data_IF_509888412777
#
_entry.id   IF_509888412777
#
_cell.length_a   1.000
_cell.length_b   1.000
_cell.length_c   1.000
_cell.angle_alpha   90.00
_cell.angle_beta   90.00
_cell.angle_gamma   90.00
#
_symmetry.space_group_name_H-M   'P 1'
#
loop_
_entity.id
_entity.type
_entity.pdbx_description
1 polymer ?
#
# COMPACT_ATOMS: atom_id res chain seq x y z
N UNK A 1 18.15 -11.48 13.57
CA UNK A 1 18.10 -10.98 12.17
C UNK A 1 19.16 -9.49 12.28
N UNK A 2 20.18 -9.37 11.30
CA UNK A 2 20.92 -8.37 11.28
C UNK A 2 19.70 -7.13 10.72
N UNK A 3 20.32 -6.10 11.81
CA UNK A 3 19.58 -4.50 11.62
C UNK A 3 19.55 -4.40 9.98
N UNK A 4 18.24 -4.03 9.14
CA UNK A 4 18.22 -3.92 8.06
C UNK A 4 18.40 -2.21 7.87
N UNK A 5 18.04 -1.18 8.98
CA UNK A 5 17.22 -0.16 8.83
C UNK A 5 18.22 0.75 8.91
N UNK A 6 19.19 1.66 8.28
CA UNK A 6 20.12 2.16 8.03
C UNK A 6 19.84 2.94 9.34
N UNK A 7 21.07 3.66 9.50
CA UNK A 7 22.16 4.75 10.74
C UNK A 7 22.08 5.65 10.45
N UNK A 8 21.27 7.05 10.49
CA UNK A 8 22.05 8.21 9.83
C UNK A 8 21.09 9.36 10.97
N UNK A 9 22.45 10.18 11.82
CA UNK A 9 21.88 11.26 12.31
C UNK A 9 20.71 12.56 12.06
N UNK A 10 19.99 13.21 12.59
CA UNK A 10 19.17 14.15 11.50
C UNK A 10 19.94 15.34 10.69
N UNK A 11 21.10 15.64 12.06
CA UNK A 11 22.05 16.86 11.62
C UNK A 11 22.61 16.42 10.23
N UNK A 12 22.93 15.03 10.27
CA UNK A 12 23.87 14.16 8.92
C UNK A 12 22.78 14.63 7.36
N UNK A 13 21.70 14.35 7.65
CA UNK A 13 20.56 14.43 6.26
C UNK A 13 20.59 15.55 6.01
N UNK A 14 20.68 17.03 6.44
CA UNK A 14 20.81 18.19 5.92
C UNK A 14 21.89 17.75 4.91
N UNK A 15 23.63 17.70 5.29
CA UNK A 15 24.25 17.41 4.42
C UNK A 15 24.25 16.62 3.55
N UNK A 16 23.83 15.26 3.35
CA UNK A 16 23.32 14.76 2.54
C UNK A 16 22.24 15.54 1.64
N UNK A 17 21.22 15.78 1.99
CA UNK A 17 20.53 16.22 1.11
C UNK A 17 20.91 17.84 0.09
N UNK A 18 21.66 18.56 1.13
CA UNK A 18 22.50 19.71 0.48
C UNK A 18 23.84 19.05 -0.49
N UNK A 19 24.10 17.93 -0.10
CA UNK A 19 25.57 17.03 -1.56
C UNK A 19 24.70 17.02 -2.74
N UNK A 20 23.87 15.88 -2.43
CA UNK A 20 23.38 14.83 -3.18
C UNK A 20 22.24 15.70 -4.21
N UNK A 21 21.43 16.73 -3.65
CA UNK A 21 20.20 17.61 -4.36
C UNK A 21 20.23 18.85 -4.99
N UNK A 22 21.67 19.66 -4.17
CA UNK A 22 21.66 21.36 -4.21
C UNK A 22 21.01 21.69 -3.69
N UNK A 23 19.80 20.86 -2.47
CA UNK A 23 18.65 21.36 -1.80
C UNK A 23 19.41 21.91 -0.23
N UNK A 24 19.12 23.10 0.48
CA UNK A 24 19.45 24.18 1.23
C UNK A 24 17.93 23.55 2.35
N UNK A 25 17.77 22.71 2.97
CA UNK A 25 17.00 22.37 3.99
C UNK A 25 16.63 23.15 5.30
N UNK A 26 15.38 23.86 4.99
CA UNK A 26 15.10 24.85 6.32
C UNK A 26 14.84 24.13 7.52
N UNK A 27 14.15 23.12 7.54
CA UNK A 27 13.85 21.72 8.59
C UNK A 27 13.69 20.38 7.95
N UNK A 28 14.18 19.80 9.15
CA UNK A 28 14.16 18.29 8.78
C UNK A 28 13.51 17.35 9.98
N UNK A 29 12.32 16.42 9.87
CA UNK A 29 11.74 15.45 10.41
C UNK A 29 11.91 14.29 9.92
N UNK A 30 12.45 13.56 11.11
CA UNK A 30 12.19 11.90 10.55
C UNK A 30 11.05 11.63 10.97
N UNK A 31 10.30 10.52 9.93
CA UNK A 31 8.87 10.13 9.56
C UNK A 31 9.29 8.84 10.22
N UNK A 32 7.68 8.59 10.55
CA UNK A 32 7.40 7.12 11.35
C UNK A 32 7.74 5.74 10.07
N UNK A 33 8.80 4.96 10.02
CA UNK A 33 9.11 3.90 9.07
C UNK A 33 9.27 2.32 9.52
N UNK A 34 9.22 1.35 8.82
CA UNK A 34 9.66 0.23 8.90
C UNK A 34 10.93 -0.02 8.96
N UNK A 35 11.15 -0.36 7.35
CA UNK A 35 12.62 -0.91 7.26
C UNK A 35 13.28 0.24 6.69
N UNK A 36 12.61 1.42 6.18
CA UNK A 36 13.71 2.41 5.80
C UNK A 36 13.47 3.46 6.82
N UNK A 37 14.43 4.27 6.55
CA UNK A 37 14.88 5.98 7.24
C UNK A 37 13.86 7.03 5.97
N UNK A 38 12.69 7.43 6.47
CA UNK A 38 11.84 8.45 6.20
C UNK A 38 12.32 10.12 6.73
N UNK A 39 12.40 11.24 5.64
CA UNK A 39 12.92 12.84 6.16
C UNK A 39 12.15 13.25 5.92
N UNK A 40 11.17 14.21 6.06
CA UNK A 40 9.96 15.26 5.68
C UNK A 40 11.40 15.88 5.62
N UNK A 41 11.84 17.09 4.38
CA UNK A 41 12.59 17.91 4.26
C UNK A 41 11.69 19.13 3.68
N UNK A 42 11.73 20.15 4.23
CA UNK A 42 11.46 21.46 4.22
C UNK A 42 12.57 22.25 3.86
N UNK A 43 11.86 23.30 2.58
CA UNK A 43 12.95 24.42 1.47
C UNK A 43 12.47 25.55 1.18
N UNK A 44 12.74 26.80 1.25
CA UNK A 44 12.67 28.21 0.67
C UNK A 44 12.47 28.02 -0.82
N UNK A 45 11.38 27.75 -1.44
CA UNK A 45 10.99 27.51 -2.86
C UNK A 45 11.94 26.41 -3.30
N UNK A 46 10.92 26.13 -4.56
CA UNK A 46 11.78 24.96 -5.47
C UNK A 46 12.78 24.84 -6.19
N UNK A 47 13.91 23.98 -6.26
CA UNK A 47 15.21 24.30 -6.70
C UNK A 47 15.25 24.47 -7.96
N UNK A 48 15.62 25.22 -8.68
CA UNK A 48 15.78 25.83 -10.12
C UNK A 48 14.55 27.04 -10.05
N UNK A 49 13.58 27.22 -9.17
CA UNK A 49 12.60 28.37 -9.62
C UNK A 49 12.91 29.12 -9.39
N UNK A 50 11.94 30.84 -9.21
CA UNK A 50 12.44 31.83 -8.87
C UNK A 50 11.02 31.80 -7.39
N UNK A 51 10.74 30.94 -7.12
CA UNK A 51 9.20 30.81 -6.26
C UNK A 51 10.27 30.99 -5.04
N UNK A 52 9.58 31.47 -4.02
CA UNK A 52 9.78 32.00 -2.47
C UNK A 52 8.72 30.87 -1.73
N UNK A 53 7.94 30.17 -2.16
CA UNK A 53 6.82 29.71 -1.62
C UNK A 53 7.99 28.51 -1.11
N UNK A 54 7.51 27.86 0.27
CA UNK A 54 7.91 26.24 1.25
C UNK A 54 7.20 25.44 0.63
N UNK A 55 8.55 24.74 -0.01
CA UNK A 55 8.70 23.14 -0.78
C UNK A 55 9.14 22.16 0.26
N UNK A 56 8.28 21.23 0.16
CA UNK A 56 8.13 19.91 0.84
C UNK A 56 8.66 19.03 0.11
N UNK A 57 9.80 18.12 0.39
CA UNK A 57 10.09 16.67 -0.25
C UNK A 57 10.15 15.84 0.70
N UNK A 58 10.46 14.44 0.46
CA UNK A 58 10.71 13.52 1.23
C UNK A 58 12.05 12.85 0.57
N UNK A 59 12.67 12.81 1.57
CA UNK A 59 14.49 11.78 1.58
C UNK A 59 14.09 10.46 2.18
N UNK A 60 13.75 9.48 1.35
CA UNK A 60 13.67 8.02 1.65
C UNK A 60 15.28 6.99 1.79
N UNK A 61 15.83 7.09 2.22
CA UNK A 61 16.67 5.92 2.65
C UNK A 61 16.51 4.45 2.98
N UNK A 62 16.86 3.72 1.95
CA UNK A 62 16.32 1.87 2.03
C UNK A 62 17.33 1.50 3.06
N UNK A 63 16.12 0.50 3.33
CA UNK A 63 16.61 -0.48 4.27
C UNK A 63 17.51 -1.15 3.55
N UNK A 64 18.59 -1.64 3.88
CA UNK A 64 20.11 -2.93 3.32
C UNK A 64 19.53 -4.38 3.10
N UNK A 65 18.99 -4.37 1.75
CA UNK A 65 17.92 -4.81 1.50
C UNK A 65 17.60 -5.43 -0.39
N UNK A 66 17.91 -6.69 -0.55
CA UNK A 66 18.29 -7.14 -1.78
C UNK A 66 17.23 -6.41 -2.86
N UNK A 67 15.48 -6.27 -2.55
CA UNK A 67 14.40 -5.65 -3.19
C UNK A 67 14.40 -3.80 -3.26
N UNK A 68 15.58 -3.92 -2.43
CA UNK A 68 16.24 -1.89 -2.34
C UNK A 68 17.12 -1.41 -3.36
N UNK A 69 16.97 -2.65 -4.62
CA UNK A 69 18.54 -1.97 -5.48
C UNK A 69 17.88 -0.91 -6.57
N UNK A 70 18.90 -0.38 -6.67
CA UNK A 70 18.73 0.72 -7.71
C UNK A 70 17.68 0.35 -9.05
N UNK A 71 17.93 -0.71 -9.22
CA UNK A 71 17.13 -1.51 -10.60
C UNK A 71 15.49 -1.81 -10.36
N UNK A 72 15.14 -2.42 -9.13
CA UNK A 72 13.93 -2.24 -8.47
C UNK A 72 13.18 -0.74 -8.02
N UNK A 73 14.53 0.05 -7.92
CA UNK A 73 13.89 1.38 -7.48
C UNK A 73 13.02 2.58 -8.78
N UNK A 74 14.19 2.35 -9.29
CA UNK A 74 14.28 2.52 -10.75
C UNK A 74 12.62 2.30 -11.69
N UNK A 75 12.07 0.71 -11.68
CA UNK A 75 10.95 0.69 -11.65
C UNK A 75 9.77 0.96 -11.02
N UNK A 76 9.48 1.64 -9.38
CA UNK A 76 9.02 1.95 -8.76
C UNK A 76 8.67 3.69 -9.35
N UNK A 77 10.31 4.13 -9.66
CA UNK A 77 10.20 5.48 -10.25
C UNK A 77 9.61 5.80 -11.48
N UNK A 78 9.45 4.76 -12.18
CA UNK A 78 8.74 4.57 -13.43
C UNK A 78 7.53 4.79 -13.53
N UNK A 79 6.42 3.75 -12.63
CA UNK A 79 4.97 3.64 -12.04
C UNK A 79 4.55 5.41 -11.69
N UNK A 80 5.70 5.90 -11.04
CA UNK A 80 5.28 6.87 -9.75
C UNK A 80 5.10 8.07 -11.49
N UNK A 81 6.00 7.92 -11.92
CA UNK A 81 6.33 9.14 -13.17
C UNK A 81 5.08 8.79 -14.27
N UNK A 82 4.36 7.32 -14.65
CA UNK A 82 3.41 7.31 -15.29
C UNK A 82 2.19 7.96 -15.10
N UNK A 83 1.81 7.62 -13.80
CA UNK A 83 0.97 7.54 -13.18
C UNK A 83 0.82 9.33 -12.73
N UNK A 84 1.56 10.52 -12.41
CA UNK A 84 1.55 11.78 -12.76
C UNK A 84 1.25 12.10 -13.98
N UNK A 85 1.89 11.55 -15.19
CA UNK A 85 1.69 12.22 -16.57
C UNK A 85 -0.11 11.69 -16.99
N UNK A 86 -0.70 10.88 -15.94
CA UNK A 86 -2.18 10.76 -16.11
C UNK A 86 -3.02 11.37 -15.26
N UNK A 87 -2.21 12.52 -14.87
CA UNK A 87 -2.79 13.52 -13.87
C UNK A 87 -2.91 12.68 -12.39
N UNK A 88 -2.72 11.74 -11.79
CA UNK A 88 -2.62 10.49 -10.38
C UNK A 88 -2.06 11.76 -9.92
N UNK A 89 -2.41 12.16 -8.10
CA UNK A 89 -1.27 12.43 -7.30
C UNK A 89 -1.42 11.25 -6.70
N UNK A 90 0.61 11.50 -7.32
CA UNK A 90 1.22 10.43 -6.88
C UNK A 90 2.70 11.20 -6.91
N UNK A 91 3.90 10.43 -5.51
CA UNK A 91 4.97 11.11 -5.44
C UNK A 91 5.69 11.39 -7.10
N UNK A 92 6.86 12.19 -7.15
CA UNK A 92 8.04 12.08 -8.30
C UNK A 92 8.92 11.89 -7.43
N UNK A 93 9.82 11.18 -8.35
CA UNK A 93 11.44 11.17 -8.41
C UNK A 93 12.10 12.82 -8.69
N UNK A 94 12.89 13.28 -7.86
CA UNK A 94 13.74 14.33 -7.84
C UNK A 94 15.59 13.94 -8.71
N UNK A 95 15.56 14.62 -9.60
CA UNK A 95 17.33 14.09 -9.82
C UNK A 95 18.22 14.84 -8.88
N UNK A 96 19.31 14.25 -8.73
CA UNK A 96 20.38 14.17 -7.77
C UNK A 96 21.38 15.56 -8.97
N UNK A 97 22.51 15.60 -7.92
CA UNK A 97 23.32 17.10 -9.25
C UNK A 97 24.02 15.95 -10.04
N UNK A 98 24.00 14.63 -9.70
CA UNK A 98 24.59 13.70 -10.73
C UNK A 98 23.70 13.19 -11.92
N UNK A 99 22.22 14.19 -11.88
CA UNK A 99 21.16 13.64 -12.51
C UNK A 99 20.70 12.15 -12.45
N UNK A 100 20.60 11.33 -11.51
CA UNK A 100 20.02 9.94 -11.56
C UNK A 100 18.55 10.27 -10.43
N UNK A 101 18.07 9.40 -10.49
CA UNK A 101 16.77 9.37 -9.45
C UNK A 101 16.76 8.05 -8.17
N UNK A 102 17.99 7.96 -8.07
CA UNK A 102 18.32 7.07 -7.37
C UNK A 102 20.11 7.08 -7.11
N UNK A 103 20.24 7.34 -5.42
CA UNK A 103 21.59 7.42 -5.41
C UNK A 103 21.69 6.33 -4.51
N UNK A 104 23.25 6.00 -4.08
CA UNK A 104 23.82 5.18 -3.31
C UNK A 104 24.62 6.06 -2.00
N UNK A 105 24.37 5.47 -0.72
CA UNK A 105 25.21 5.97 -0.12
C UNK A 105 25.75 4.79 1.12
N UNK A 106 26.96 5.08 1.54
CA UNK A 106 27.51 4.12 2.36
C UNK A 106 26.94 4.68 4.05
N UNK A 107 26.42 4.21 5.13
CA UNK A 107 25.90 4.69 6.22
C UNK A 107 26.53 3.20 7.57
N UNK A 108 26.90 3.99 8.49
CA UNK A 108 27.29 2.89 8.95
C UNK A 108 26.29 1.83 9.64
N UNK A 109 26.09 1.05 10.58
CA UNK A 109 25.29 -0.04 10.77
C UNK A 109 24.42 0.13 11.78
N UNK A 110 25.28 0.92 12.82
CA UNK A 110 24.99 1.08 14.46
C UNK A 110 25.73 2.29 14.39
N UNK A 111 25.17 3.24 15.99
CA UNK A 111 25.97 4.25 16.20
C UNK A 111 27.23 3.85 16.75
N UNK A 112 27.18 2.97 17.72
CA UNK A 112 28.41 2.28 18.30
C UNK A 112 29.37 1.29 16.77
N UNK A 113 29.12 1.07 15.78
CA UNK A 113 29.76 0.50 15.17
C UNK A 113 30.16 1.41 13.92
N UNK A 114 30.70 2.49 14.13
CA UNK A 114 31.20 3.61 12.83
C UNK A 114 31.97 2.68 11.45
N UNK A 115 32.38 1.44 12.09
CA UNK A 115 33.50 1.28 11.20
C UNK A 115 32.61 0.14 10.19
N UNK A 116 31.97 -0.37 10.48
CA UNK A 116 31.10 -1.15 9.34
C UNK A 116 30.00 -0.83 9.02
N UNK A 117 30.33 -0.23 7.36
CA UNK A 117 29.28 0.45 6.52
C UNK A 117 28.77 -0.43 5.94
N UNK A 118 27.03 -0.15 5.20
CA UNK A 118 26.88 -1.03 4.44
C UNK A 118 26.44 0.21 3.26
N UNK A 119 26.20 -0.36 1.74
CA UNK A 119 25.40 0.46 1.27
C UNK A 119 24.26 0.70 0.96
N UNK A 120 23.01 1.67 1.38
CA UNK A 120 22.03 1.81 1.13
C UNK A 120 21.70 2.69 -0.42
N UNK A 121 20.29 2.34 -1.02
CA UNK A 121 19.86 3.38 -2.11
C UNK A 121 18.96 4.58 -1.28
N UNK A 122 18.98 5.74 -1.79
CA UNK A 122 18.16 6.65 -1.39
C UNK A 122 17.55 7.37 -2.72
N UNK A 123 16.69 8.33 -2.77
CA UNK A 123 15.84 9.00 -3.23
C UNK A 123 15.01 9.84 -2.49
N UNK A 124 14.64 11.13 -3.19
CA UNK A 124 14.45 12.46 -2.73
C UNK A 124 13.11 12.39 -3.79
N UNK A 125 11.84 12.53 -3.41
CA UNK A 125 10.70 12.23 -3.65
C UNK A 125 9.57 13.71 -3.41
N UNK A 126 8.86 14.15 -4.16
CA UNK A 126 8.09 15.20 -3.92
C UNK A 126 7.15 14.85 -3.14
N UNK A 127 6.81 15.96 -2.24
CA UNK A 127 5.57 15.31 -1.05
C UNK A 127 4.16 15.64 -1.49
N UNK A 128 3.05 14.61 -1.21
CA UNK A 128 2.21 14.87 -1.17
C UNK A 128 1.70 15.50 0.10
N UNK A 129 0.64 16.42 -0.19
CA UNK A 129 0.29 17.25 0.39
C UNK A 129 -1.06 16.81 0.98
N UNK A 130 -1.47 16.12 1.84
CA UNK A 130 -2.75 16.22 2.90
C UNK A 130 -2.71 15.07 4.05
N UNK A 131 -3.79 14.30 4.36
CA UNK A 131 -3.73 13.38 5.56
C UNK A 131 -3.99 12.14 4.85
N UNK A 132 -3.83 11.41 6.02
CA UNK A 132 -3.29 9.51 5.55
C UNK A 132 -5.04 9.47 6.05
N UNK A 133 -5.72 8.37 4.98
CA UNK A 133 -6.72 7.81 5.14
C UNK A 133 -7.40 7.86 6.98
N UNK A 134 -6.57 7.06 7.66
CA UNK A 134 -6.78 6.57 8.65
C UNK A 134 -6.82 7.73 9.55
N UNK A 135 -6.43 9.11 9.30
CA UNK A 135 -6.76 9.78 10.17
C UNK A 135 -7.91 10.93 10.14
N UNK A 136 -8.74 10.82 9.20
CA UNK A 136 -9.79 11.41 8.29
C UNK A 136 -11.32 10.51 9.10
N UNK A 137 -11.02 9.51 9.12
CA UNK A 137 -11.97 8.77 9.74
C UNK A 137 -12.85 8.62 11.34
N UNK A 138 -14.13 8.58 11.27
CA UNK A 138 -14.99 8.26 10.33
C UNK A 138 -15.53 9.21 9.23
N UNK A 139 -15.43 8.13 8.08
CA UNK A 139 -15.89 8.68 6.32
C UNK A 139 -17.63 8.79 6.22
N UNK A 140 -17.97 9.38 5.42
CA UNK A 140 -18.97 9.38 4.99
C UNK A 140 -18.88 8.37 3.88
N UNK A 141 -20.58 7.99 3.33
CA UNK A 141 -20.41 6.52 2.10
C UNK A 141 -19.55 7.27 1.13
N UNK A 142 -19.95 8.38 0.63
CA UNK A 142 -19.70 9.34 -0.64
C UNK A 142 -18.39 9.08 -0.74
N UNK A 143 -17.32 9.24 0.29
CA UNK A 143 -16.15 9.37 0.02
C UNK A 143 -15.81 7.91 -0.34
N UNK A 144 -15.99 7.20 0.38
CA UNK A 144 -15.98 5.57 -0.03
C UNK A 144 -16.27 5.34 -1.46
N UNK A 145 -17.06 5.99 -1.98
CA UNK A 145 -17.01 5.41 -3.19
C UNK A 145 -16.23 5.96 -4.40
N UNK A 146 -15.59 7.36 -4.11
CA UNK A 146 -15.09 8.52 -4.85
C UNK A 146 -13.14 7.89 -4.28
N UNK A 147 -13.10 6.60 -3.22
CA UNK A 147 -11.87 6.16 -3.49
C UNK A 147 -12.02 4.45 -4.12
N UNK A 148 -13.49 4.20 -4.48
CA UNK A 148 -13.62 3.26 -4.70
C UNK A 148 -13.47 3.62 -6.52
N UNK A 149 -13.83 4.91 -7.34
CA UNK A 149 -13.10 5.14 -8.15
C UNK A 149 -11.93 5.44 -8.38
N UNK A 150 -11.17 5.94 -7.42
CA UNK A 150 -9.76 6.11 -7.14
C UNK A 150 -8.87 4.84 -7.59
N UNK A 151 -9.16 3.78 -7.03
CA UNK A 151 -8.41 2.92 -7.33
C UNK A 151 -8.66 2.14 -8.67
N UNK A 152 -9.87 2.11 -8.96
CA UNK A 152 -10.18 1.57 -10.46
C UNK A 152 -9.56 2.71 -11.57
N UNK A 153 -9.81 3.65 -11.58
CA UNK A 153 -8.57 4.67 -12.30
C UNK A 153 -6.93 4.41 -11.89
N UNK A 154 -6.20 4.59 -10.95
CA UNK A 154 -5.10 3.65 -10.71
C UNK A 154 -5.18 2.41 -11.63
N UNK A 155 -5.94 1.49 -11.52
CA UNK A 155 -5.66 0.38 -11.88
C UNK A 155 -5.41 0.09 -13.65
N UNK A 156 -6.52 0.97 -14.11
CA UNK A 156 -6.49 1.08 -15.58
C UNK A 156 -5.10 1.76 -16.07
N UNK A 157 -4.88 2.48 -15.24
CA UNK A 157 -3.30 3.01 -15.71
C UNK A 157 -1.82 2.25 -15.49
N UNK A 158 -2.18 1.88 -14.13
CA UNK A 158 -1.30 0.88 -14.00
C UNK A 158 -1.59 -0.58 -15.02
N UNK A 159 -2.29 -1.03 -15.27
CA UNK A 159 -2.49 -1.87 -16.28
C UNK A 159 -1.90 -1.17 -17.98
N UNK A 160 -1.81 -0.63 -18.31
CA UNK A 160 -1.86 0.84 -19.54
C UNK A 160 -0.02 0.81 -19.46
N UNK A 161 0.34 1.31 -18.69
CA UNK A 161 1.88 0.61 -17.97
C UNK A 161 2.45 -0.58 -17.83
N UNK A 162 2.29 -1.49 -17.12
CA UNK A 162 2.80 -2.87 -17.56
C UNK A 162 2.34 -3.59 -19.07
N UNK A 163 1.59 -2.94 -19.77
CA UNK A 163 1.37 -3.50 -20.86
C UNK A 163 2.26 -3.54 -21.46
N UNK A 164 3.25 -2.87 -21.54
CA UNK A 164 5.08 -2.03 -22.48
C UNK A 164 5.89 -3.17 -21.73
N UNK A 165 5.74 -3.64 -20.67
CA UNK A 165 6.92 -4.43 -19.87
C UNK A 165 7.54 -5.63 -20.86
N UNK A 166 8.77 -6.17 -20.23
CA UNK A 166 9.36 -6.92 -20.99
C UNK A 166 9.62 -8.32 -19.67
N UNK A 167 9.46 -7.72 -18.52
CA UNK A 167 9.43 -8.80 -17.61
C UNK A 167 8.52 -8.44 -16.25
N UNK A 168 8.11 -8.91 -15.80
CA UNK A 168 7.11 -8.60 -14.42
C UNK A 168 7.60 -8.11 -13.71
N UNK A 169 7.31 -7.50 -12.58
CA UNK A 169 7.54 -7.37 -10.97
C UNK A 169 6.85 -8.67 -10.31
N UNK A 170 7.72 -9.37 -9.51
CA UNK A 170 6.88 -10.91 -9.28
C UNK A 170 6.36 -10.68 -8.22
N UNK A 171 5.53 -11.78 -7.79
CA UNK A 171 4.62 -11.90 -6.33
C UNK A 171 6.09 -11.75 -5.73
N UNK A 172 5.48 -11.32 -4.23
CA UNK A 172 6.32 -11.39 -3.12
C UNK A 172 5.28 -11.74 -1.90
N UNK A 173 5.93 -12.34 -0.55
CA UNK A 173 5.70 -12.68 0.20
C UNK A 173 4.22 -11.82 1.09
N UNK A 174 4.22 -10.64 0.67
CA UNK A 174 2.86 -10.23 0.96
C UNK A 174 1.90 -9.83 0.08
N UNK A 175 2.24 -10.54 -1.15
CA UNK A 175 0.90 -10.55 -2.08
C UNK A 175 0.27 -11.60 -1.63
N UNK A 176 -1.14 -11.55 -1.32
CA UNK A 176 -2.33 -12.21 -1.46
C UNK A 176 -2.25 -13.79 -1.71
N UNK A 177 -1.77 -14.06 -2.57
CA UNK A 177 -1.66 -15.46 -3.45
C UNK A 177 -0.51 -16.21 -2.27
N UNK A 178 0.30 -15.56 -1.38
CA UNK A 178 1.05 -15.83 -0.81
C UNK A 178 0.79 -16.16 1.04
N UNK A 179 -0.59 -15.68 1.15
CA UNK A 179 -1.03 -15.65 2.59
C UNK A 179 -1.33 -17.29 3.12
N UNK A 180 -1.24 -17.86 2.34
CA UNK A 180 -1.07 -19.46 3.14
C UNK A 180 -0.01 -19.77 3.54
N UNK A 181 1.37 -18.81 3.49
CA UNK A 181 2.68 -19.44 4.06
C UNK A 181 2.58 -18.69 5.44
N UNK A 182 1.62 -17.87 5.83
CA UNK A 182 1.18 -17.76 7.09
C UNK A 182 0.46 -18.85 7.92
N UNK A 183 0.12 -19.50 7.62
CA UNK A 183 0.05 -20.64 8.15
C UNK A 183 1.29 -21.23 8.97
N UNK A 184 2.61 -21.50 8.64
CA UNK A 184 3.73 -21.92 9.09
C UNK A 184 4.13 -20.99 10.54
N UNK A 185 3.21 -20.03 10.88
CA UNK A 185 3.35 -18.92 11.95
C UNK A 185 1.65 -19.26 12.81
N UNK A 186 1.34 -19.86 12.54
CA UNK A 186 -0.13 -20.05 13.30
C UNK A 186 0.51 -20.50 14.71
N UNK A 187 1.33 -21.01 15.47
CA UNK A 187 1.37 -21.71 16.84
C UNK A 187 2.26 -20.93 17.96
N UNK A 188 2.42 -19.60 16.75
CA UNK A 188 2.53 -18.37 17.74
C UNK A 188 1.24 -17.82 18.50
N UNK A 189 0.39 -18.01 18.19
CA UNK A 189 -1.12 -17.02 18.33
C UNK A 189 -1.28 -17.91 19.58
N UNK A 190 -1.05 -17.93 21.04
CA UNK A 190 -1.81 -18.29 22.28
C UNK A 190 -3.16 -18.80 22.19
N UNK A 191 -4.12 -17.54 21.39
CA UNK A 191 -5.75 -17.71 21.71
C UNK A 191 -6.12 -18.61 20.07
N UNK A 192 -6.36 -20.45 20.66
CA UNK A 192 -7.26 -21.39 20.46
C UNK A 192 -8.23 -20.64 19.26
N UNK A 193 -9.08 -19.91 19.65
CA UNK A 193 -10.31 -19.46 18.82
C UNK A 193 -9.72 -18.55 17.38
N UNK A 194 -8.71 -17.80 18.08
CA UNK A 194 -8.18 -16.81 16.79
C UNK A 194 -7.43 -17.94 15.79
N UNK A 195 -6.70 -18.49 16.40
CA UNK A 195 -5.83 -19.61 15.73
C UNK A 195 -6.82 -20.15 14.39
N UNK A 196 -7.26 -20.91 14.77
CA UNK A 196 -8.44 -22.04 14.69
C UNK A 196 -9.24 -21.26 13.06
N UNK A 197 -9.80 -19.78 13.69
CA UNK A 197 -10.35 -18.94 12.67
C UNK A 197 -9.43 -18.64 11.57
N UNK A 198 -8.48 -18.08 12.18
CA UNK A 198 -7.05 -17.85 10.57
C UNK A 198 -6.93 -19.37 9.57
N UNK A 199 -7.14 -20.15 11.01
CA UNK A 199 -6.56 -21.79 10.00
C UNK A 199 -7.71 -21.73 9.07
N UNK A 200 -9.09 -21.66 9.79
CA UNK A 200 -9.92 -22.16 8.31
C UNK A 200 -10.26 -21.20 7.06
N UNK A 201 -9.98 -19.95 7.35
CA UNK A 201 -9.69 -19.15 6.69
C UNK A 201 -8.76 -19.31 5.48
N UNK A 202 -7.36 -19.71 5.82
CA UNK A 202 -6.26 -19.87 5.07
C UNK A 202 -6.26 -21.16 4.62
N UNK A 203 -7.00 -22.05 4.87
CA UNK A 203 -7.27 -23.18 4.41
C UNK A 203 -8.56 -23.22 3.28
N UNK A 204 -9.51 -22.10 3.91
CA UNK A 204 -10.40 -22.24 2.51
C UNK A 204 -10.04 -21.50 1.32
N UNK A 205 -9.01 -20.79 1.40
CA UNK A 205 -7.96 -20.27 0.32
C UNK A 205 -7.33 -20.84 -0.16
N UNK A 206 -6.41 -22.05 0.16
CA UNK A 206 -5.72 -23.07 -0.31
C UNK A 206 -6.51 -24.15 -1.26
N UNK A 207 -7.87 -24.44 -0.84
CA UNK A 207 -8.65 -25.30 -1.64
C UNK A 207 -9.02 -24.34 -2.67
N UNK A 208 -9.68 -23.35 -2.73
CA UNK A 208 -10.18 -22.76 -3.27
C UNK A 208 -9.34 -21.82 -4.81
N UNK A 209 -8.46 -21.27 -3.97
CA UNK A 209 -7.44 -20.17 -5.09
C UNK A 209 -6.23 -20.66 -5.35
N UNK A 210 -5.56 -20.91 -4.19
CA UNK A 210 -3.82 -20.78 -3.84
C UNK A 210 -3.59 -21.97 -5.33
N UNK A 211 -4.32 -22.70 -6.03
CA UNK A 211 -3.62 -23.21 -7.20
C UNK A 211 -3.52 -22.51 -8.57
N UNK A 212 -4.93 -21.53 -8.46
CA UNK A 212 -5.29 -20.58 -9.51
C UNK A 212 -4.73 -19.30 -9.46
N UNK A 213 -5.05 -18.85 -8.55
CA UNK A 213 -4.61 -17.30 -8.37
C UNK A 213 -2.99 -16.89 -8.64
N UNK A 214 -2.20 -17.71 -8.28
CA UNK A 214 -0.90 -17.05 -8.17
C UNK A 214 -0.35 -16.58 -9.63
N UNK A 215 0.69 -15.97 -10.37
CA UNK A 215 1.06 -15.57 -11.57
C UNK A 215 2.32 -15.88 -11.47
N UNK A 216 2.55 -17.22 -11.92
CA UNK A 216 3.85 -17.88 -12.26
C UNK A 216 4.29 -18.09 -13.12
N UNK A 217 3.37 -18.08 -14.19
CA UNK A 217 4.20 -17.74 -15.80
C UNK A 217 4.03 -16.96 -16.56
N UNK A 218 4.45 -15.74 -16.49
CA UNK A 218 3.94 -14.55 -17.02
C UNK A 218 4.61 -14.39 -18.16
N UNK A 219 3.21 -13.73 -19.20
CA UNK A 219 3.75 -12.96 -20.50
C UNK A 219 3.64 -11.90 -21.08
N UNK A 220 4.51 -11.13 -21.65
CA UNK A 220 3.80 -10.07 -21.90
C UNK A 220 2.45 -9.70 -21.90
N UNK A 221 1.61 -8.81 -21.55
CA UNK A 221 0.03 -8.95 -22.24
C UNK A 221 -0.70 -9.86 -21.39
N UNK A 222 0.06 -11.16 -20.64
CA UNK A 222 -1.23 -12.17 -19.78
C UNK A 222 -2.39 -11.62 -19.15
N UNK A 223 -3.45 -12.18 -19.91
CA UNK A 223 -4.89 -11.71 -19.25
C UNK A 223 -5.71 -12.95 -18.44
N UNK A 224 -6.72 -13.20 -17.73
CA UNK A 224 -7.78 -14.10 -17.39
C UNK A 224 -8.97 -13.46 -17.13
N UNK A 225 -9.53 -13.77 -17.97
CA UNK A 225 -10.91 -13.43 -18.01
C UNK A 225 -11.88 -13.21 -16.56
N UNK A 226 -11.80 -14.51 -15.93
CA UNK A 226 -12.44 -14.73 -14.81
C UNK A 226 -11.75 -13.82 -13.50
N UNK A 227 -10.23 -13.57 -13.28
CA UNK A 227 -9.49 -12.75 -12.57
C UNK A 227 -8.64 -12.31 -13.16
N UNK A 228 -8.99 -10.80 -13.73
CA UNK A 228 -7.78 -9.76 -14.72
C UNK A 228 -6.19 -10.12 -13.90
N UNK A 229 -5.66 -9.76 -14.59
CA UNK A 229 -4.28 -9.50 -14.06
C UNK A 229 -3.58 -8.38 -14.67
N UNK A 230 -3.05 -7.37 -13.53
CA UNK A 230 -2.59 -6.03 -13.09
C UNK A 230 -1.44 -6.00 -12.84
N UNK A 231 -0.61 -5.16 -13.23
CA UNK A 231 0.36 -4.27 -12.32
C UNK A 231 -0.79 -3.91 -10.74
N UNK A 232 -0.25 -4.41 -9.83
CA UNK A 232 -1.61 -3.81 -8.37
C UNK A 232 -0.06 -2.79 -7.90
N UNK A 233 -1.06 -1.99 -7.05
CA UNK A 233 -0.52 -1.55 -5.76
C UNK A 233 0.37 -2.65 -4.33
N UNK A 234 -0.18 -3.43 -4.42
CA UNK A 234 -0.21 -4.49 -3.31
C UNK A 234 -0.16 -3.88 -1.80
N UNK A 235 -0.21 -2.89 -1.81
CA UNK A 235 -0.90 -2.82 -0.18
C UNK A 235 -1.59 -0.71 -0.23
N UNK A 236 -2.78 -0.91 -0.77
CA UNK A 236 -3.60 0.22 -0.71
C UNK A 236 -3.79 0.57 0.65
N UNK A 237 -3.34 0.77 1.82
CA UNK A 237 -3.72 0.67 2.95
C UNK A 237 -4.06 2.11 3.72
N UNK A 238 -4.48 2.27 4.87
CA UNK A 238 -4.96 3.47 5.47
C UNK A 238 -3.76 4.65 5.80
N UNK A 239 -2.71 4.25 5.73
CA UNK A 239 -1.61 5.07 5.95
C UNK A 239 -1.19 5.19 4.50
N UNK A 240 -1.42 4.72 3.27
CA UNK A 240 -0.57 4.99 2.09
C UNK A 240 -1.34 5.91 1.12
N UNK A 241 -2.88 5.78 1.82
CA UNK A 241 -3.59 6.26 0.72
C UNK A 241 -4.16 7.73 1.32
N UNK A 242 -3.44 9.04 0.65
CA UNK A 242 -3.57 10.34 1.27
C UNK A 242 -4.60 11.12 0.59
N UNK A 243 -5.42 11.48 1.37
CA UNK A 243 -6.44 12.47 1.29
C UNK A 243 -6.56 13.92 1.57
N UNK A 244 -7.21 14.77 0.32
CA UNK A 244 -7.57 16.55 0.12
C UNK A 244 -8.66 16.99 0.33
N UNK A 245 -9.27 17.91 0.82
CA UNK A 245 -10.63 17.99 0.55
C UNK A 245 -9.83 19.50 -0.85
N UNK A 246 -10.26 19.30 -1.96
CA UNK A 246 -10.23 20.75 -2.78
C UNK A 246 -11.82 21.33 -3.18
N UNK A 247 -11.43 23.13 -3.66
CA UNK A 247 -12.45 23.45 -3.97
C UNK A 247 -12.97 22.69 -5.60
N UNK A 248 -14.44 22.21 -5.49
CA UNK A 248 -14.97 22.48 -7.21
C UNK A 248 -15.24 23.68 -7.50
N UNK A 249 -14.48 23.91 -8.86
CA UNK A 249 -14.72 24.54 -9.72
C UNK A 249 -15.69 25.40 -9.78
N UNK A 250 -17.36 24.45 -10.12
CA UNK A 250 -18.38 25.08 -10.38
C UNK A 250 -19.45 24.73 -9.00
N UNK A 251 -18.84 24.69 -7.50
CA UNK A 251 -19.77 24.68 -6.16
C UNK A 251 -19.03 25.15 -5.11
N UNK A 252 -19.64 25.57 -4.26
CA UNK A 252 -19.54 25.60 -2.96
C UNK A 252 -18.87 24.21 -2.18
N UNK A 253 -19.40 22.93 -2.72
CA UNK A 253 -18.87 21.89 -2.11
C UNK A 253 -17.32 21.86 -2.82
N UNK A 254 -16.56 21.18 -1.40
CA UNK A 254 -15.56 20.39 -1.70
C UNK A 254 -15.51 18.93 -2.15
N UNK A 255 -14.25 18.86 -3.35
CA UNK A 255 -14.36 17.30 -3.35
C UNK A 255 -12.85 17.03 -2.92
N UNK A 256 -13.16 15.74 -2.62
CA UNK A 256 -11.70 14.84 -2.24
C UNK A 256 -10.96 14.42 -3.40
N UNK A 257 -9.28 14.79 -3.37
CA UNK A 257 -8.55 14.51 -3.94
C UNK A 257 -8.05 13.03 -3.20
N UNK A 258 -7.64 11.97 -3.97
CA UNK A 258 -6.25 10.94 -3.59
C UNK A 258 -5.47 10.88 -3.94
N UNK A 259 -4.65 10.51 -3.19
CA UNK A 259 -3.18 10.10 -3.35
C UNK A 259 -2.31 8.78 -2.95
N UNK A 260 -1.79 8.25 -3.48
CA UNK A 260 -1.55 7.08 -2.82
C UNK A 260 0.52 7.08 -3.13
N UNK A 261 0.76 6.30 -2.16
CA UNK A 261 2.38 6.16 -1.44
C UNK A 261 2.70 4.75 -1.62
N UNK A 262 4.08 4.61 -1.73
CA UNK A 262 5.15 3.44 -1.07
C UNK A 262 4.64 2.46 -2.09
N UNK A 263 5.59 2.33 -3.48
CA UNK A 263 5.22 1.33 -4.24
C UNK A 263 5.79 -0.24 -4.28
N UNK A 264 6.32 0.01 -2.69
CA UNK A 264 7.32 -1.50 -2.70
C UNK A 264 7.03 -2.69 -2.78
N UNK A 265 5.29 -2.98 -2.30
CA UNK A 265 4.67 -4.34 -2.24
C UNK A 265 3.83 -4.42 -4.24
N UNK A 266 4.48 -3.64 -4.58
CA UNK A 266 3.77 -3.77 -6.05
C UNK A 266 3.76 -5.03 -6.91
N UNK A 267 3.16 -5.67 -7.62
CA UNK A 267 3.64 -6.71 -8.28
C UNK A 267 2.70 -6.68 -10.13
N UNK A 268 2.89 -7.65 -10.25
CA UNK A 268 1.73 -8.54 -11.71
C UNK A 268 1.01 -9.30 -10.73
N UNK A 269 0.32 -9.17 -10.02
CA UNK A 269 -0.91 -10.30 -10.05
C UNK A 269 -2.21 -9.82 -10.30
N UNK A 270 -3.48 -10.88 -9.61
CA UNK A 270 -4.76 -9.90 -9.41
C UNK A 270 -5.24 -8.95 -9.02
N UNK A 271 -6.13 -8.17 -9.98
CA UNK A 271 -6.10 -7.04 -10.18
C UNK A 271 -7.06 -6.76 -9.00
N UNK A 272 -8.10 -7.86 -8.56
CA UNK A 272 -9.24 -7.82 -7.43
C UNK A 272 -8.62 -7.61 -6.24
N UNK A 273 -6.97 -8.16 -6.09
CA UNK A 273 -6.59 -7.92 -4.19
C UNK A 273 -6.33 -6.93 -4.13
N UNK A 274 -5.61 -5.81 -4.87
CA UNK A 274 -5.94 -4.07 -4.47
C UNK A 274 -7.45 -3.95 -4.13
N UNK A 275 -8.40 -4.14 -4.50
CA UNK A 275 -9.76 -4.09 -3.70
C UNK A 275 -10.27 -4.92 -2.54
N UNK A 276 -9.78 -6.01 -2.62
CA UNK A 276 -9.74 -7.05 -1.25
C UNK A 276 -9.10 -6.79 0.01
N UNK A 277 -7.61 -5.34 -0.75
CA UNK A 277 -6.75 -4.89 1.05
C UNK A 277 -7.43 -3.62 0.65
N UNK A 278 -7.43 -3.08 0.29
CA UNK A 278 -8.76 -1.49 0.50
C UNK A 278 -9.87 -1.87 1.50
N UNK A 279 -10.94 -2.42 1.00
CA UNK A 279 -12.00 -3.14 1.75
C UNK A 279 -11.77 -3.61 3.17
N UNK A 280 -10.54 -4.84 3.77
CA UNK A 280 -10.12 -5.20 4.56
C UNK A 280 -9.77 -3.87 5.73
N UNK A 281 -8.69 -2.37 5.06
CA UNK A 281 -8.48 -1.61 5.68
C UNK A 281 -9.87 -0.16 6.04
N UNK A 282 -10.57 -0.50 5.17
CA UNK A 282 -12.18 0.18 5.33
C UNK A 282 -12.13 -0.68 6.26
N UNK A 283 -12.91 -1.36 6.35
CA UNK A 283 -13.18 -2.46 7.91
C UNK A 283 -12.37 -1.77 9.27
N UNK A 284 -11.05 -2.11 8.99
CA UNK A 284 -10.02 -1.91 9.95
C UNK A 284 -10.20 -0.29 10.86
N UNK A 285 -10.11 0.71 9.84
CA UNK A 285 -9.97 1.89 10.46
C UNK A 285 -11.18 2.25 10.37
N UNK A 286 -12.72 1.74 10.11
CA UNK A 286 -13.41 2.50 11.27
C UNK A 286 -13.40 1.77 12.43
N UNK A 287 -14.11 2.93 13.12
CA UNK A 287 -14.10 2.31 15.01
C UNK A 287 -15.44 1.12 14.60
N UNK A 288 -15.43 0.69 15.92
CA UNK A 288 -16.46 -0.48 16.15
C UNK A 288 -17.42 -0.35 16.23
N UNK A 289 -18.14 -0.85 15.09
CA UNK A 289 -19.44 -0.72 14.28
C UNK A 289 -20.17 -1.19 13.93
N UNK A 290 -21.41 -1.89 13.70
CA UNK A 290 -22.36 -2.97 13.29
C UNK A 290 -21.74 -3.83 11.94
N UNK A 291 -21.78 -4.54 11.72
CA UNK A 291 -21.67 -5.49 10.73
C UNK A 291 -22.70 -4.65 9.16
N UNK A 292 -23.55 -4.26 9.17
CA UNK A 292 -24.62 -3.91 8.54
C UNK A 292 -23.91 -2.76 8.12
N UNK A 293 -23.18 -1.38 8.85
CA UNK A 293 -22.66 -0.20 8.16
C UNK A 293 -21.37 -0.80 7.29
N UNK A 294 -20.40 -1.50 8.17
CA UNK A 294 -19.02 -2.26 7.95
C UNK A 294 -19.57 -2.94 6.12
N UNK A 295 -20.65 -3.16 5.74
CA UNK A 295 -20.96 -3.90 4.79
C UNK A 295 -21.61 -2.80 4.10
N UNK A 296 -21.93 -1.61 3.77
CA UNK A 296 -22.65 -0.82 3.36
C UNK A 296 -21.08 0.17 2.76
N UNK A 297 -20.59 0.47 3.88
CA UNK A 297 -19.42 1.39 3.58
C UNK A 297 -18.55 0.08 2.31
N UNK A 298 -18.33 -0.95 2.69
CA UNK A 298 -17.48 -1.57 1.45
C UNK A 298 -18.17 -1.73 0.21
N UNK A 299 -19.62 -1.88 0.07
CA UNK A 299 -20.32 -2.09 -0.83
C UNK A 299 -20.24 -0.21 -1.94
N UNK A 300 -20.21 1.05 -0.59
CA UNK A 300 -19.72 1.94 -1.57
C UNK A 300 -18.46 2.22 -2.37
N UNK A 301 -17.30 1.32 -1.67
CA UNK A 301 -16.24 1.25 -2.56
C UNK A 301 -16.39 0.80 -3.38
N UNK A 302 -17.27 -0.46 -3.55
CA UNK A 302 -17.26 -1.54 -4.62
C UNK A 302 -18.24 -0.87 -5.64
N UNK A 303 -19.13 -0.70 -5.37
CA UNK A 303 -20.04 0.88 -6.41
C UNK A 303 -18.54 1.55 -7.09
N UNK A 304 -17.97 2.20 -6.38
CA UNK A 304 -17.31 3.07 -6.74
C UNK A 304 -16.52 2.42 -7.77
N UNK A 305 -15.88 1.72 -7.41
CA UNK A 305 -14.68 0.87 -7.82
C UNK A 305 -15.41 0.38 -9.55
N UNK A 306 -16.67 -0.50 -9.54
CA UNK A 306 -17.32 -1.10 -10.55
C UNK A 306 -17.85 -0.13 -11.29
N UNK A 307 -18.53 1.42 -10.84
CA UNK A 307 -18.30 2.25 -11.82
C UNK A 307 -17.86 2.72 -12.88
N UNK A 308 -16.43 2.96 -12.25
CA UNK A 308 -15.11 3.59 -12.87
C UNK A 308 -14.38 2.47 -13.87
N UNK A 309 -14.53 1.05 -13.32
CA UNK A 309 -14.10 0.37 -14.27
C UNK A 309 -15.02 -0.08 -15.13
N UNK A 310 -16.13 0.14 -14.99
CA UNK A 310 -16.97 -0.19 -16.39
C UNK A 310 -16.69 0.96 -17.77
N UNK A 311 -16.39 2.22 -17.08
CA UNK A 311 -16.45 3.25 -18.17
C UNK A 311 -14.86 2.85 -19.16
N UNK A 312 -14.63 2.19 -18.53
CA UNK A 312 -13.08 1.66 -19.52
C UNK A 312 -12.67 -0.15 -19.96
N UNK A 313 -13.91 -0.50 -19.40
CA UNK A 313 -14.54 -2.14 -20.54
C UNK A 313 -13.91 -3.00 -19.52
N UNK A 314 -13.62 -2.82 -18.20
CA UNK A 314 -13.26 -3.77 -17.38
C UNK A 314 -13.76 -3.92 -15.67
N UNK A 315 -15.14 -4.32 -16.18
CA UNK A 315 -16.19 -4.01 -14.64
C UNK A 315 -15.47 -5.55 -13.89
N UNK A 316 -16.07 -5.33 -12.31
CA UNK A 316 -15.39 -6.77 -11.71
C UNK A 316 -16.53 -8.13 -11.96
N UNK A 317 -15.65 -8.95 -12.50
CA UNK A 317 -16.35 -10.18 -13.09
C UNK A 317 -17.04 -10.84 -11.94
N UNK A 318 -18.38 -11.83 -12.47
CA UNK A 318 -19.01 -12.66 -11.24
C UNK A 318 -17.67 -13.49 -10.53
N UNK A 319 -16.65 -14.32 -11.28
CA UNK A 319 -16.12 -14.91 -10.28
C UNK A 319 -15.05 -14.16 -9.15
N UNK A 320 -14.78 -12.67 -9.26
CA UNK A 320 -13.71 -11.99 -8.58
C UNK A 320 -15.39 -11.26 -7.56
N UNK A 321 -16.10 -11.01 -7.98
CA UNK A 321 -17.34 -10.56 -7.01
C UNK A 321 -17.49 -12.01 -6.02
N UNK A 322 -17.64 -13.41 -6.44
CA UNK A 322 -18.19 -14.04 -5.46
C UNK A 322 -16.78 -14.59 -4.90
N UNK A 323 -15.62 -13.86 -5.09
CA UNK A 323 -14.02 -14.56 -4.07
C UNK A 323 -13.90 -13.05 -3.42
N UNK A 324 -14.05 -12.02 -3.34
CA UNK A 324 -14.17 -10.89 -2.69
C UNK A 324 -14.43 -10.91 -0.98
N UNK A 325 -15.43 -11.21 -0.49
CA UNK A 325 -15.61 -11.87 0.95
C UNK A 325 -14.14 -12.76 1.55
N UNK A 326 -14.08 -13.77 0.61
CA UNK A 326 -12.87 -14.69 1.15
C UNK A 326 -11.60 -14.43 0.59
N UNK A 327 -11.36 -13.19 -0.38
CA UNK A 327 -10.28 -12.65 -0.40
C UNK A 327 -10.11 -11.61 1.04
N UNK A 328 -10.87 -10.68 1.37
CA UNK A 328 -10.91 -9.72 2.36
C UNK A 328 -10.36 -10.58 3.38
N UNK A 329 -11.10 -11.68 3.91
CA UNK A 329 -11.10 -12.77 5.52
C UNK A 329 -9.38 -13.23 5.18
N UNK A 330 -8.97 -13.51 3.97
CA UNK A 330 -7.56 -13.94 4.11
C UNK A 330 -6.41 -12.87 4.13
N UNK A 331 -6.64 -11.71 3.57
CA UNK A 331 -6.06 -11.03 4.26
C UNK A 331 -6.13 -10.29 5.62
N UNK A 332 -7.04 -10.48 5.96
CA UNK A 332 -7.53 -10.04 7.55
C UNK A 332 -6.37 -11.09 8.21
N UNK A 333 -6.59 -12.40 7.86
CA UNK A 333 -5.87 -13.75 8.48
C UNK A 333 -4.05 -13.48 8.17
N UNK A 334 -4.09 -13.12 6.91
CA UNK A 334 -2.22 -12.85 6.67
C UNK A 334 -2.04 -11.63 7.35
N UNK A 335 -2.55 -10.62 7.86
CA UNK A 335 -1.83 -9.36 8.31
C UNK A 335 -1.98 -10.01 9.92
N UNK A 336 -3.16 -10.14 10.35
CA UNK A 336 -3.44 -10.83 11.58
C UNK A 336 -1.80 -11.60 12.47
N UNK A 337 -2.00 -12.81 11.33
CA UNK A 337 -0.92 -13.55 12.03
C UNK A 337 0.49 -13.01 11.96
N UNK A 338 0.66 -12.82 10.63
CA UNK A 338 2.22 -11.46 10.32
C UNK A 338 2.34 -11.22 11.48
N UNK A 339 1.53 -10.37 11.31
CA UNK A 339 1.38 -8.96 12.58
C UNK A 339 1.92 -9.64 13.86
N UNK A 340 1.08 -10.91 14.65
CA UNK A 340 1.64 -11.30 15.68
C UNK A 340 2.64 -12.00 16.02
N UNK A 341 3.22 -12.98 15.15
CA UNK A 341 4.24 -13.33 14.34
C UNK A 341 5.54 -12.23 14.65
N UNK A 342 5.76 -11.02 14.20
CA UNK A 342 6.52 -10.23 13.84
C UNK A 342 6.84 -9.26 15.03
N UNK A 343 5.58 -8.93 16.08
CA UNK A 343 5.71 -7.99 17.40
C UNK A 343 5.93 -8.80 18.02
N UNK A 344 6.09 -10.10 18.54
CA UNK A 344 5.76 -11.51 19.63
C UNK A 344 7.37 -12.09 19.61
N UNK A 345 7.56 -12.67 17.86
CA UNK A 345 8.86 -13.44 17.84
C UNK A 345 9.81 -12.97 16.73
N UNK A 346 9.56 -12.48 15.74
CA UNK A 346 10.79 -11.48 15.07
C UNK A 346 11.58 -9.95 15.37
N UNK A 347 10.44 -9.31 15.94
CA UNK A 347 10.57 -8.71 16.99
C UNK A 347 10.11 -7.40 17.58
N UNK A 348 10.64 -8.30 18.86
CA UNK A 348 10.17 -8.21 19.95
C UNK A 348 9.49 -6.73 20.24
N UNK A 349 8.45 -6.30 20.37
CA UNK A 349 7.63 -5.23 21.21
C UNK A 349 7.46 -4.36 20.13
N UNK A 350 7.34 -4.63 18.65
CA UNK A 350 7.25 -3.80 17.52
C UNK A 350 5.45 -3.54 17.55
N UNK A 351 4.93 -2.18 18.12
CA UNK A 351 3.76 -1.98 18.29
C UNK A 351 3.00 -1.64 16.87
N UNK A 352 3.50 -1.43 16.09
CA UNK A 352 3.27 -0.93 14.44
C UNK A 352 2.88 -2.35 13.71
N UNK A 353 3.28 -3.32 14.05
CA UNK A 353 2.87 -4.77 13.20
C UNK A 353 1.49 -5.15 14.08
N UNK A 354 0.78 -4.45 15.64
CA UNK A 354 -0.15 -4.93 15.90
C UNK A 354 -1.39 -3.82 15.35
N UNK A 355 -0.77 -3.04 14.60
CA UNK A 355 -2.00 -1.87 14.35
C UNK A 355 -3.61 -2.65 13.78
N UNK A 356 -3.61 -3.75 12.75
CA UNK A 356 -4.39 -4.14 12.13
C UNK A 356 -5.11 -5.27 13.92
N UNK A 357 -4.49 -5.71 14.56
CA UNK A 357 -5.31 -6.64 15.83
C UNK A 357 -5.44 -5.52 16.95
N UNK A 358 -5.08 -4.47 16.88
CA UNK A 358 -5.59 -3.22 17.69
C UNK A 358 -6.99 -2.35 17.33
N UNK A 359 -6.75 -2.25 16.10
CA UNK A 359 -8.00 -1.92 15.16
C UNK A 359 -9.47 -2.92 15.19
N UNK A 360 -9.09 -3.82 15.80
CA UNK A 360 -10.53 -4.54 16.20
C UNK A 360 -10.41 -5.67 14.88
N UNK A 361 -9.28 -6.07 14.70
CA UNK A 361 -8.98 -7.00 13.21
C UNK A 361 -9.38 -8.72 13.32
N UNK A 362 -10.08 -8.93 14.47
CA UNK A 362 -10.13 -10.35 14.91
C UNK A 362 -11.30 -10.50 15.14
N UNK A 363 -12.24 -9.57 15.05
CA UNK A 363 -13.70 -9.20 15.43
C UNK A 363 -14.21 -8.91 14.46
N UNK A 364 -13.77 -8.38 13.89
CA UNK A 364 -14.12 -8.33 11.89
C UNK A 364 -13.61 -9.04 11.20
N UNK A 365 -12.55 -9.68 11.25
CA UNK A 365 -12.57 -11.23 10.60
C UNK A 365 -13.78 -12.66 10.83
N UNK A 366 -13.91 -11.94 12.60
CA UNK A 366 -15.13 -13.26 12.63
C UNK A 366 -16.24 -12.45 12.33
N UNK A 367 -16.68 -11.68 12.14
CA UNK A 367 -17.82 -10.93 11.61
C UNK A 367 -18.18 -11.34 10.28
N UNK A 368 -16.95 -10.76 9.40
CA UNK A 368 -17.01 -11.27 7.96
C UNK A 368 -17.03 -12.60 7.54
N UNK A 369 -16.45 -13.56 8.45
CA UNK A 369 -16.79 -15.04 8.02
C UNK A 369 -17.10 -16.41 8.71
N UNK A 370 -17.85 -15.56 9.47
CA UNK A 370 -19.22 -16.64 10.78
C UNK A 370 -20.24 -15.94 10.81
N UNK A 371 -20.11 -14.76 11.32
CA UNK A 371 -21.21 -14.63 12.30
C UNK A 371 -22.38 -13.66 11.03
N UNK A 372 -21.61 -12.81 10.45
CA UNK A 372 -22.72 -11.98 9.42
C UNK A 372 -22.34 -11.85 8.31
N UNK A 373 -21.79 -12.98 7.62
CA UNK A 373 -21.19 -13.36 6.34
C UNK A 373 -22.08 -13.12 5.30
N UNK A 374 -23.60 -13.54 5.86
CA UNK A 374 -24.40 -13.61 4.33
C UNK A 374 -24.84 -12.04 4.34
N UNK A 375 -24.56 -11.14 4.88
CA UNK A 375 -24.70 -9.49 5.22
C UNK A 375 -23.65 -8.95 4.04
N UNK A 376 -22.67 -9.31 4.49
CA UNK A 376 -21.18 -9.09 3.50
C UNK A 376 -21.52 -9.51 2.21
N UNK A 377 -21.85 -10.57 2.17
CA UNK A 377 -21.75 -11.47 0.98
C UNK A 377 -23.03 -10.79 0.14
N UNK A 378 -24.53 -10.48 0.86
CA UNK A 378 -25.48 -9.98 -0.15
C UNK A 378 -25.02 -8.76 -0.40
N UNK A 379 -24.83 -7.73 0.57
CA UNK A 379 -24.66 -6.40 0.19
C UNK A 379 -23.47 -5.77 -0.63
N UNK A 380 -22.11 -6.70 -0.99
CA UNK A 380 -21.18 -6.79 -1.93
C UNK A 380 -21.59 -7.55 -3.22
N UNK A 381 -22.22 -8.41 -3.25
CA UNK A 381 -22.96 -8.91 -4.63
C UNK A 381 -23.37 -8.03 -5.30
N UNK A 382 -24.57 -7.41 -4.39
CA UNK A 382 -25.35 -6.23 -5.25
C UNK A 382 -24.64 -5.38 -5.87
N UNK A 383 -23.61 -4.59 -4.90
CA UNK A 383 -22.70 -3.60 -5.30
C UNK A 383 -21.62 -4.07 -6.32
N UNK A 384 -21.87 -4.88 -6.97
CA UNK A 384 -21.04 -5.60 -8.52
C UNK A 384 -22.22 -5.35 -9.31
N UNK A 385 -23.56 -5.51 -9.26
CA UNK A 385 -24.34 -6.03 -10.13
C UNK A 385 -24.18 -4.76 -11.26
#
# INVERSE_FOLDING_TARGET
MSNVKPFVQVEDVRNIVENYYGIVAQQVDELVSYDDRNFRIQTKGEPGTASNEDTIYLLKISGFLEQKSEEILAIHNGIMQHLHEQGLLVQRPLLSVNKRTVETIELPTFHSDPVHRRCHTMRMLTYIPGQTWCSLTPLQPEVYFEMGRFLAKLQKHLREHYSTWKKPVEEHIWTLSNAPQALQYLDTIEDNQKRQLSQQVLNHFVSQYAKRLPVTAWTPGIQDVEFPISLIHGDPNDLNIIMRKIPRIDSTEEKFEFGILDWEDCSVSRRIYDLALMLMYAMCTEGPCCATRLAKLGAAIIRGFNSEARDYGMPITGAESQALPALVATRFAQSLIKGHYTSFVSNPGDQYALTTAKQGGWEKLQSLWIDDNEIYSTEWEKATC
#
